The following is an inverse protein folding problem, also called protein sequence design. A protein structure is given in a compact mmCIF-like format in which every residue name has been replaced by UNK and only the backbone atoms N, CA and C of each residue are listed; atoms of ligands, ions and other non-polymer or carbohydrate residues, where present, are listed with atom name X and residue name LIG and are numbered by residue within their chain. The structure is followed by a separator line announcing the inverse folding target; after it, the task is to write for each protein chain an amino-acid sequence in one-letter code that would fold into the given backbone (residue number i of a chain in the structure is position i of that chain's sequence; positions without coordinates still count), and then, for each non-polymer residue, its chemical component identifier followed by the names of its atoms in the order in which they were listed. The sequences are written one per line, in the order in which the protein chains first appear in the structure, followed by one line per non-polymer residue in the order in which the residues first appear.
data_IF_122736850109
#
_entry.id   IF_122736850109
#
_cell.length_a   1.000
_cell.length_b   1.000
_cell.length_c   1.000
_cell.angle_alpha   90.00
_cell.angle_beta   90.00
_cell.angle_gamma   90.00
#
_symmetry.space_group_name_H-M   'P 1'
#
loop_
_entity.id
_entity.type
_entity.pdbx_description
1 polymer ?
#
# COMPACT_ATOMS: atom_id res chain seq x y z
N UNK A 1 14.39 -26.76 11.91
CA UNK A 1 13.56 -25.43 12.10
C UNK A 1 12.35 -25.54 11.31
N UNK A 2 11.16 -25.36 11.87
CA UNK A 2 9.75 -25.04 10.65
C UNK A 2 9.70 -24.33 10.00
N UNK A 3 9.65 -24.24 8.40
CA UNK A 3 9.48 -22.94 7.60
C UNK A 3 7.36 -22.70 7.57
N UNK A 4 7.73 -21.54 7.61
CA UNK A 4 6.21 -21.16 6.89
C UNK A 4 5.72 -20.89 5.74
N UNK A 5 4.35 -21.11 5.60
CA UNK A 5 4.11 -20.66 4.02
C UNK A 5 2.39 -19.98 4.77
N UNK A 6 2.25 -18.86 4.36
CA UNK A 6 0.62 -18.13 5.04
C UNK A 6 0.43 -18.02 3.52
N UNK A 7 -1.20 -18.32 3.13
CA UNK A 7 -1.71 -17.72 1.98
C UNK A 7 -2.72 -16.93 2.92
N UNK A 8 -2.81 -15.78 2.00
CA UNK A 8 -3.68 -14.45 2.83
C UNK A 8 -4.07 -14.43 1.40
N UNK A 9 -5.96 -13.95 1.70
CA UNK A 9 -6.97 -13.44 0.21
C UNK A 9 -6.83 -12.02 -0.47
N UNK A 10 -5.89 -10.72 0.78
CA UNK A 10 -6.08 -9.72 0.57
C UNK A 10 -4.42 -9.36 0.84
N UNK A 11 -4.13 -8.73 -0.14
CA UNK A 11 -2.38 -7.66 0.22
C UNK A 11 -3.55 -6.68 1.53
N UNK A 12 -2.53 -6.07 2.34
CA UNK A 12 -3.05 -4.98 3.99
C UNK A 12 -4.07 -5.47 4.29
N UNK A 13 -5.22 -6.63 4.12
CA UNK A 13 -6.07 -7.10 4.62
C UNK A 13 -6.15 -7.74 6.18
N UNK A 14 -6.47 -7.97 7.15
CA UNK A 14 -6.18 -8.42 8.77
C UNK A 14 -5.76 -9.52 8.50
N UNK A 15 -5.65 -10.68 7.64
CA UNK A 15 -4.96 -11.85 7.77
C UNK A 15 -3.47 -11.21 7.53
N UNK A 16 -3.69 -10.67 6.53
CA UNK A 16 -2.19 -10.54 6.03
C UNK A 16 -1.20 -9.73 7.13
N UNK A 17 -2.16 -8.75 7.71
CA UNK A 17 -1.07 -7.50 8.65
C UNK A 17 -0.74 -8.30 9.91
N UNK A 18 -1.78 -9.08 10.41
CA UNK A 18 -1.36 -10.30 11.48
C UNK A 18 -0.38 -10.71 11.33
N UNK A 19 -0.21 -11.25 10.24
CA UNK A 19 0.75 -12.45 9.55
C UNK A 19 2.07 -11.86 9.39
N UNK A 20 1.99 -10.63 8.78
CA UNK A 20 3.51 -9.85 9.10
C UNK A 20 3.96 -9.18 9.87
N UNK A 21 3.07 -8.80 10.61
CA UNK A 21 3.44 -8.79 12.50
C UNK A 21 4.00 -9.73 12.73
N UNK A 22 3.55 -10.96 12.81
CA UNK A 22 4.40 -11.91 13.74
C UNK A 22 6.01 -12.24 12.62
N UNK A 23 5.98 -12.06 11.53
CA UNK A 23 6.99 -12.36 10.73
C UNK A 23 7.98 -11.46 11.31
N UNK A 24 7.78 -10.29 11.47
CA UNK A 24 8.82 -8.75 12.18
C UNK A 24 9.18 -9.56 13.25
N UNK A 25 8.52 -9.35 14.22
CA UNK A 25 8.40 -10.32 15.84
C UNK A 25 9.16 -11.85 15.83
N UNK A 26 9.49 -12.36 14.48
CA UNK A 26 10.11 -13.65 14.27
C UNK A 26 11.42 -13.44 13.40
N UNK A 27 12.13 -12.68 13.25
CA UNK A 27 12.90 -12.07 12.27
C UNK A 27 13.83 -13.50 11.98
N UNK A 28 13.85 -14.72 12.72
CA UNK A 28 15.05 -15.63 12.73
C UNK A 28 13.90 -16.99 12.19
N UNK A 29 12.72 -16.99 11.96
CA UNK A 29 11.85 -17.48 11.21
C UNK A 29 11.82 -17.75 10.27
N UNK A 30 12.17 -18.50 9.03
CA UNK A 30 11.50 -18.40 8.00
C UNK A 30 10.49 -18.54 7.32
N UNK A 31 9.40 -17.29 7.09
CA UNK A 31 8.29 -17.04 6.81
C UNK A 31 7.93 -16.50 5.61
N UNK A 32 7.14 -16.81 5.00
CA UNK A 32 6.76 -16.38 3.42
C UNK A 32 5.19 -16.23 3.38
N UNK A 33 4.59 -14.58 2.99
CA UNK A 33 3.17 -14.79 3.18
C UNK A 33 2.64 -14.32 1.60
N UNK A 34 2.33 -15.11 0.62
CA UNK A 34 1.44 -15.25 -0.60
C UNK A 34 0.01 -14.52 -0.20
N UNK A 35 0.06 -13.67 -0.86
CA UNK A 35 -1.59 -12.98 -0.92
C UNK A 35 -2.70 -13.20 -2.55
N UNK A 36 -3.41 -13.03 -2.79
CA UNK A 36 -4.43 -13.20 -3.68
C UNK A 36 -4.98 -15.25 -4.30
N UNK A 37 -5.01 -15.84 -2.34
CA UNK A 37 -5.68 -17.12 -2.52
C UNK A 37 -6.66 -17.59 -3.34
N UNK A 38 -6.43 -18.20 -3.59
CA UNK A 38 -7.83 -18.65 -4.79
C UNK A 38 -7.37 -20.69 -4.80
N UNK A 39 -8.34 -21.37 -5.28
CA UNK A 39 -8.57 -22.85 -5.10
C UNK A 39 -6.87 -23.53 -6.00
N UNK A 40 -6.47 -22.49 -7.14
CA UNK A 40 -5.33 -23.58 -7.95
C UNK A 40 -4.15 -23.25 -6.70
N UNK A 41 -3.93 -22.04 -6.43
CA UNK A 41 -3.03 -21.88 -5.29
C UNK A 41 -2.68 -22.98 -4.37
N UNK A 42 -3.83 -23.27 -3.23
CA UNK A 42 -4.21 -23.95 -2.33
C UNK A 42 -4.13 -25.47 -2.90
N UNK A 43 -4.61 -26.04 -4.29
CA UNK A 43 -4.28 -27.33 -4.68
C UNK A 43 -2.94 -27.50 -4.93
N UNK A 44 -1.76 -26.37 -5.54
CA UNK A 44 -0.53 -26.22 -5.60
C UNK A 44 0.17 -26.63 -4.19
N UNK A 45 0.29 -26.07 -3.32
CA UNK A 45 0.62 -25.63 -1.86
C UNK A 45 0.41 -27.29 -1.23
N UNK A 46 -0.65 -27.79 -1.66
CA UNK A 46 -0.50 -28.85 -1.19
C UNK A 46 0.05 -29.88 -2.06
N UNK A 47 0.19 -29.83 -2.97
CA UNK A 47 0.64 -30.91 -3.81
C UNK A 47 2.28 -30.91 -3.45
N UNK A 48 2.75 -29.57 -4.06
CA UNK A 48 4.37 -29.99 -3.65
C UNK A 48 4.57 -29.73 -1.96
N UNK A 49 3.97 -29.71 -1.32
CA UNK A 49 4.53 -30.13 0.05
C UNK A 49 3.99 -32.27 -0.03
N UNK A 50 2.98 -32.64 -1.07
CA UNK A 50 3.76 -34.11 -1.49
C UNK A 50 4.89 -34.43 -1.71
N UNK A 51 4.88 -33.86 -2.85
CA UNK A 51 5.45 -34.28 -3.80
C UNK A 51 7.31 -33.95 -3.85
N UNK A 52 7.41 -32.95 -2.75
CA UNK A 52 8.93 -32.56 -2.54
C UNK A 52 9.04 -32.32 -1.22
N UNK A 53 8.57 -33.31 0.18
CA UNK A 53 8.16 -33.12 1.49
C UNK A 53 9.56 -31.68 2.02
N UNK A 54 10.60 -32.15 1.20
CA UNK A 54 12.06 -31.56 2.14
C UNK A 54 12.25 -30.19 1.03
N UNK A 55 11.32 -29.75 0.23
CA UNK A 55 10.93 -28.23 -0.16
C UNK A 55 11.37 -26.77 0.65
N UNK A 56 12.37 -26.13 0.19
CA UNK A 56 11.96 -24.68 1.13
C UNK A 56 10.80 -24.77 0.71
N UNK A 57 10.10 -23.09 1.82
CA UNK A 57 9.25 -22.50 1.65
C UNK A 57 9.17 -21.28 0.23
N UNK A 58 10.37 -21.12 0.10
CA UNK A 58 10.76 -20.62 -1.33
C UNK A 58 10.64 -20.77 -2.75
N UNK A 59 11.07 -22.40 -2.41
CA UNK A 59 10.83 -23.35 -4.01
C UNK A 59 9.68 -23.26 -4.07
N UNK A 60 8.64 -23.94 -3.10
CA UNK A 60 7.14 -23.73 -2.95
C UNK A 60 6.55 -22.83 -3.75
N UNK A 61 6.65 -21.60 -3.22
CA UNK A 61 6.62 -20.38 -3.42
C UNK A 61 6.44 -19.57 -4.75
N UNK A 62 7.74 -20.00 -5.46
CA UNK A 62 7.98 -20.15 -6.43
C UNK A 62 6.76 -20.46 -7.78
N UNK A 63 7.07 -22.06 -7.28
CA UNK A 63 5.31 -22.78 -7.97
C UNK A 63 4.30 -22.76 -7.85
N UNK A 64 4.02 -21.99 -6.65
CA UNK A 64 2.45 -21.76 -6.59
C UNK A 64 2.20 -20.18 -6.97
N UNK A 65 2.62 -19.41 -7.21
CA UNK A 65 2.95 -18.06 -7.90
C UNK A 65 2.44 -18.23 -9.56
N UNK A 66 3.33 -19.52 -9.96
CA UNK A 66 3.23 -19.20 -11.59
C UNK A 66 1.74 -20.12 -11.69
N UNK A 67 1.11 -20.75 -11.03
CA UNK A 67 -0.22 -21.60 -11.08
C UNK A 67 -1.12 -21.01 -10.66
N UNK A 68 -0.96 -20.07 -10.02
CA UNK A 68 -1.58 -19.48 -9.58
C UNK A 68 -1.98 -18.30 -10.74
N UNK A 69 -1.45 -17.52 -10.85
CA UNK A 69 -1.61 -16.62 -11.74
C UNK A 69 -2.00 -17.30 -13.19
N UNK A 70 -1.50 -18.40 -13.63
CA UNK A 70 -2.12 -19.41 -14.91
C UNK A 70 -3.73 -19.57 -14.67
N UNK A 71 -3.64 -20.07 -13.11
CA UNK A 71 -4.93 -20.52 -13.39
C UNK A 71 -6.48 -19.46 -13.03
N UNK A 72 -6.24 -18.08 -13.50
CA UNK A 72 -6.95 -17.00 -13.51
C UNK A 72 -7.43 -17.31 -15.12
N UNK A 73 -8.69 -17.53 -15.21
CA UNK A 73 -9.58 -17.69 -16.67
C UNK A 73 -10.19 -17.44 -17.00
N UNK A 74 -10.91 -16.20 -18.17
CA UNK A 74 -12.07 -16.00 -18.92
C UNK A 74 -12.38 -16.46 -19.80
N UNK A 75 -13.79 -17.07 -19.87
CA UNK A 75 -14.63 -16.88 -20.86
C UNK A 75 -16.07 -15.95 -21.09
N UNK A 76 -15.87 -15.61 -22.14
CA UNK A 76 -14.66 -15.78 -23.63
C UNK A 76 -13.64 -15.37 -23.49
N UNK A 77 -12.48 -15.88 -24.09
CA UNK A 77 -11.50 -15.40 -23.91
C UNK A 77 -10.85 -14.02 -24.28
N UNK A 78 -11.98 -13.38 -25.64
CA UNK A 78 -11.43 -12.22 -25.84
C UNK A 78 -11.80 -10.72 -25.10
N UNK A 79 -12.49 -11.38 -23.62
CA UNK A 79 -12.51 -10.65 -22.48
C UNK A 79 -10.90 -10.79 -21.80
N UNK A 80 -10.57 -11.63 -21.88
CA UNK A 80 -8.75 -11.15 -21.16
C UNK A 80 -8.09 -10.01 -21.65
N UNK A 81 -7.80 -8.93 -20.90
CA UNK A 81 -7.09 -7.63 -21.22
C UNK A 81 -5.63 -8.35 -21.79
N UNK A 82 -5.54 -7.79 -22.70
CA UNK A 82 -3.85 -7.94 -23.45
C UNK A 82 -3.27 -7.71 -22.44
N UNK A 83 -2.40 -8.53 -21.76
CA UNK A 83 -1.33 -8.31 -21.11
C UNK A 83 -0.12 -7.19 -21.61
N UNK A 84 -0.60 -6.13 -21.32
CA UNK A 84 0.39 -5.14 -21.74
C UNK A 84 1.95 -5.41 -21.19
N UNK A 85 2.61 -6.43 -22.49
CA UNK A 85 3.89 -6.52 -22.20
C UNK A 85 5.11 -5.40 -22.22
N UNK A 86 4.10 -4.37 -22.84
CA UNK A 86 4.93 -3.04 -22.38
C UNK A 86 5.22 -2.93 -20.94
N UNK A 87 6.27 -2.77 -20.83
CA UNK A 87 6.98 -2.18 -18.92
C UNK A 87 6.17 -0.89 -19.15
N UNK A 88 5.20 -1.57 -17.87
CA UNK A 88 4.29 -0.22 -17.91
C UNK A 88 5.20 1.40 -18.12
N UNK A 89 4.72 2.39 -18.83
CA UNK A 89 5.06 3.58 -19.04
C UNK A 89 4.80 4.05 -17.86
N UNK A 90 6.03 4.25 -17.19
CA UNK A 90 6.45 4.49 -16.08
C UNK A 90 6.03 5.91 -16.18
N UNK A 91 4.37 5.95 -15.17
CA UNK A 91 4.12 7.60 -15.54
C UNK A 91 5.57 8.33 -14.81
N UNK A 92 5.44 9.55 -15.60
CA UNK A 92 7.21 9.80 -14.99
C UNK A 92 7.25 10.19 -13.30
N UNK A 93 8.17 9.34 -13.18
CA UNK A 93 9.03 8.95 -12.10
C UNK A 93 8.93 10.29 -11.20
N UNK A 94 8.31 10.98 -10.06
CA UNK A 94 9.06 11.71 -9.89
C UNK A 94 10.14 11.86 -9.15
N UNK A 95 11.25 12.51 -9.87
CA UNK A 95 12.71 12.52 -9.67
C UNK A 95 12.88 12.16 -8.33
N UNK A 96 13.61 11.41 -7.46
CA UNK A 96 14.20 11.30 -6.05
C UNK A 96 15.07 12.12 -5.80
N UNK A 97 14.78 13.62 -6.23
CA UNK A 97 15.35 14.66 -6.32
C UNK A 97 14.60 15.44 -5.22
N UNK A 98 15.24 16.18 -4.41
CA UNK A 98 15.44 17.36 -3.65
C UNK A 98 14.32 18.65 -4.88
N UNK A 99 13.64 18.85 -5.25
CA UNK A 99 12.68 19.93 -5.98
C UNK A 99 13.48 21.45 -5.09
N UNK A 100 14.03 22.07 -6.33
CA UNK A 100 14.69 23.43 -5.82
C UNK A 100 13.15 24.28 -4.94
N UNK A 101 13.99 25.26 -4.12
CA UNK A 101 13.21 25.81 -3.30
C UNK A 101 12.96 27.11 -4.29
N UNK A 102 11.66 27.79 -4.41
CA UNK A 102 10.88 28.08 -5.34
C UNK A 102 10.26 27.92 -6.23
N UNK A 103 10.59 26.36 -6.38
CA UNK A 103 9.63 25.88 -8.10
C UNK A 103 8.03 25.61 -7.41
N UNK A 104 7.44 26.10 -8.74
CA UNK A 104 5.70 25.54 -8.60
C UNK A 104 5.01 24.53 -9.16
N UNK A 105 4.69 23.72 -8.91
CA UNK A 105 4.26 22.72 -9.56
C UNK A 105 2.61 23.45 -10.00
N UNK A 106 2.28 23.02 -10.77
CA UNK A 106 0.84 23.71 -11.45
C UNK A 106 0.49 24.53 -11.10
N UNK A 107 -0.81 24.81 -9.88
CA UNK A 107 -1.07 25.99 -9.29
C UNK A 107 -0.73 25.71 -7.67
N UNK A 108 0.25 25.40 -7.84
CA UNK A 108 0.77 25.50 -5.95
C UNK A 108 -0.22 25.09 -5.03
N UNK A 109 -0.75 24.74 -5.65
CA UNK A 109 -2.06 23.87 -4.39
C UNK A 109 -1.76 22.39 -4.50
N UNK A 110 -2.23 21.88 -3.33
CA UNK A 110 -2.32 20.00 -3.08
C UNK A 110 -3.59 20.24 -3.53
N UNK A 111 -4.04 18.85 -4.34
CA UNK A 111 -5.54 18.78 -5.08
C UNK A 111 -5.79 17.14 -3.67
N UNK A 112 -7.10 17.84 -2.51
CA UNK A 112 -7.19 16.90 -1.99
C UNK A 112 -8.15 16.27 -2.22
N UNK A 113 -8.22 14.49 -2.80
CA UNK A 113 -9.16 14.29 -3.45
C UNK A 113 -10.19 13.02 -2.10
N UNK A 114 -9.57 12.86 -1.28
CA UNK A 114 -10.08 12.18 -0.18
C UNK A 114 -9.98 13.02 1.06
N UNK A 115 -10.68 12.59 2.09
CA UNK A 115 -9.92 13.04 3.43
C UNK A 115 -10.81 11.98 4.35
N UNK A 116 -10.40 10.88 4.76
CA UNK A 116 -11.01 9.69 5.62
C UNK A 116 -10.36 9.57 7.17
N UNK A 117 -11.45 9.60 8.21
CA UNK A 117 -10.93 8.69 9.52
C UNK A 117 -11.61 7.53 9.60
N UNK A 118 -10.34 7.06 10.35
CA UNK A 118 -10.75 5.29 10.28
C UNK A 118 -9.14 4.44 11.12
N UNK A 119 -9.51 4.22 12.10
CA UNK A 119 -8.78 4.04 13.17
C UNK A 119 -7.90 2.55 12.36
N UNK A 120 -8.09 2.21 11.31
CA UNK A 120 -7.32 1.07 10.64
C UNK A 120 -6.29 1.92 9.80
N UNK A 121 -6.55 3.10 9.36
CA UNK A 121 -5.95 3.91 8.44
C UNK A 121 -5.47 3.41 7.06
N UNK A 122 -4.60 3.32 6.43
CA UNK A 122 -4.16 2.37 5.05
C UNK A 122 -4.20 0.97 5.79
N UNK A 123 -5.62 0.09 5.04
CA UNK A 123 -5.63 -1.25 4.72
C UNK A 123 -6.45 -1.71 3.87
N UNK A 124 -6.52 -2.60 2.97
CA UNK A 124 -7.17 -3.48 2.09
C UNK A 124 -8.64 -2.56 1.42
N UNK A 125 -9.41 -2.15 2.14
CA UNK A 125 -10.46 -1.73 1.72
C UNK A 125 -9.97 -0.21 0.98
N UNK A 126 -9.18 0.82 1.69
CA UNK A 126 -8.42 1.96 1.40
C UNK A 126 -7.47 1.75 -0.11
N UNK A 127 -6.55 0.57 0.29
CA UNK A 127 -5.78 0.20 -0.81
C UNK A 127 -6.24 0.10 -2.13
N UNK A 128 -7.57 -0.93 -1.97
CA UNK A 128 -8.29 -1.29 -3.13
C UNK A 128 -9.33 -0.30 -3.66
N UNK A 129 -10.13 -0.21 -2.70
CA UNK A 129 -11.40 0.49 -3.36
C UNK A 129 -11.57 1.72 -3.24
N UNK A 130 -10.99 2.40 -2.05
CA UNK A 130 -10.60 4.07 -2.75
C UNK A 130 -9.58 4.76 -3.19
N UNK A 131 -8.97 4.09 -3.27
CA UNK A 131 -7.50 4.10 -4.17
C UNK A 131 -8.00 4.06 -5.60
N UNK A 132 -8.54 3.36 -5.89
CA UNK A 132 -9.22 3.27 -7.09
C UNK A 132 -10.37 3.73 -7.45
N UNK A 133 -11.18 4.32 -7.11
CA UNK A 133 -12.04 5.08 -7.19
C UNK A 133 -11.82 6.81 -7.57
N UNK A 134 -10.74 7.15 -6.28
CA UNK A 134 -10.29 8.89 -6.58
C UNK A 134 -8.78 8.55 -6.71
N UNK A 135 -7.88 7.75 -7.40
CA UNK A 135 -7.49 8.05 -8.32
C UNK A 135 -5.90 9.03 -7.66
N UNK A 136 -5.39 8.97 -6.35
CA UNK A 136 -4.51 9.79 -5.35
C UNK A 136 -3.24 9.57 -6.33
N UNK A 137 -2.29 10.66 -6.37
CA UNK A 137 -1.16 10.25 -6.82
C UNK A 137 -0.48 9.85 -5.28
N UNK A 138 -0.63 10.22 -3.96
CA UNK A 138 -0.19 10.51 -2.55
C UNK A 138 -1.42 9.89 -1.59
N UNK A 139 -1.11 8.84 -1.08
CA UNK A 139 -1.55 8.59 0.27
C UNK A 139 -0.87 9.27 1.17
N UNK A 140 -1.30 10.14 2.49
CA UNK A 140 -0.83 10.70 3.70
C UNK A 140 -1.43 10.54 4.87
N UNK A 141 -1.01 9.33 5.08
CA UNK A 141 -1.09 9.27 6.80
C UNK A 141 -0.76 10.13 7.77
N UNK A 142 -1.92 11.20 8.56
CA UNK A 142 -1.48 12.20 9.55
C UNK A 142 -1.57 11.73 10.94
N UNK A 143 -0.68 11.89 11.60
CA UNK A 143 -1.04 10.95 13.03
C UNK A 143 0.01 11.66 13.78
N UNK A 144 -0.02 12.52 15.00
CA UNK A 144 1.62 12.45 15.59
C UNK A 144 2.13 11.65 16.44
N UNK A 145 0.96 10.34 16.84
CA UNK A 145 1.18 9.31 17.26
C UNK A 145 2.23 8.18 16.93
N UNK A 146 1.00 7.80 15.77
CA UNK A 146 1.58 6.79 14.35
C UNK A 146 2.90 7.13 13.74
N UNK A 147 3.73 8.37 13.22
CA UNK A 147 4.46 8.92 12.69
C UNK A 147 5.70 8.79 13.78
N UNK A 148 5.92 8.23 15.20
CA UNK A 148 6.74 7.99 15.67
C UNK A 148 6.70 6.36 16.00
N UNK A 149 5.83 5.77 15.27
CA UNK A 149 5.77 4.19 15.76
C UNK A 149 6.16 3.44 14.63
N UNK A 150 7.91 3.02 14.56
CA UNK A 150 8.30 2.86 13.36
C UNK A 150 7.91 1.30 12.95
N UNK A 151 7.38 0.19 13.74
CA UNK A 151 6.20 -0.59 13.23
C UNK A 151 5.09 -0.42 12.60
N UNK A 152 3.92 0.36 13.03
CA UNK A 152 2.96 0.71 12.19
C UNK A 152 3.36 1.88 10.53
N UNK A 153 4.32 2.38 11.04
CA UNK A 153 4.98 3.37 10.02
C UNK A 153 5.91 2.10 8.57
N UNK A 154 6.39 1.43 9.07
CA UNK A 154 6.51 0.00 8.18
C UNK A 154 5.17 -0.35 7.45
N UNK A 155 4.59 -0.88 8.69
CA UNK A 155 3.57 -1.87 8.32
C UNK A 155 2.19 -1.22 6.99
N UNK A 156 1.92 0.30 7.21
CA UNK A 156 1.19 1.15 6.25
C UNK A 156 2.18 1.33 4.89
N UNK A 157 3.54 1.68 4.93
CA UNK A 157 4.30 1.53 3.62
C UNK A 157 4.10 0.59 2.80
N UNK A 158 4.00 -0.78 3.17
CA UNK A 158 4.33 -1.98 2.62
C UNK A 158 2.72 -2.43 2.21
N UNK A 159 1.80 -1.63 2.58
CA UNK A 159 0.14 -1.53 2.24
C UNK A 159 0.05 -0.61 1.32
N UNK A 160 1.11 -0.58 1.13
CA UNK A 160 0.99 1.18 -0.31
C UNK A 160 0.41 0.46 -1.59
N UNK A 161 -0.53 0.78 -2.24
CA UNK A 161 -1.05 0.21 -4.00
C UNK A 161 -0.16 0.37 -4.83
N UNK A 162 0.27 0.01 -5.81
CA UNK A 162 1.08 -0.14 -6.73
C UNK A 162 0.76 1.35 -7.69
N UNK A 163 2.35 1.75 -7.44
CA UNK A 163 2.25 3.33 -8.41
C UNK A 163 1.61 4.44 -7.63
N UNK A 164 1.40 3.83 -5.71
CA UNK A 164 0.74 5.11 -4.91
C UNK A 164 1.78 5.50 -4.38
N UNK A 165 2.46 6.74 -3.89
CA UNK A 165 3.29 6.99 -2.78
C UNK A 165 2.70 7.10 -1.59
N UNK A 166 3.03 6.40 -0.33
CA UNK A 166 2.68 6.77 1.28
C UNK A 166 3.50 7.10 1.96
N UNK A 167 3.18 8.25 2.63
CA UNK A 167 3.88 9.07 3.52
C UNK A 167 3.00 8.76 5.04
N UNK A 168 3.82 8.79 6.01
CA UNK A 168 3.41 9.15 7.52
C UNK A 168 4.08 10.20 8.34
N UNK A 169 3.10 11.01 8.26
CA UNK A 169 3.64 12.49 8.42
C UNK A 169 2.71 13.18 10.02
N UNK A 170 3.47 13.89 10.75
CA UNK A 170 2.97 14.49 11.93
C UNK A 170 1.93 15.65 11.23
N UNK A 171 0.84 16.14 12.43
CA UNK A 171 0.12 17.38 11.73
C UNK A 171 0.67 18.64 11.17
N UNK A 172 1.65 18.80 11.88
CA UNK A 172 3.08 19.66 11.98
C UNK A 172 3.41 20.19 10.19
N UNK A 173 4.03 18.87 10.17
CA UNK A 173 4.46 18.65 8.95
C UNK A 173 3.11 18.66 7.34
N UNK A 174 1.90 18.26 8.16
CA UNK A 174 1.03 18.33 6.75
C UNK A 174 0.54 19.48 6.20
N UNK A 175 0.79 20.81 7.41
CA UNK A 175 0.55 21.93 7.72
C UNK A 175 1.52 23.03 6.19
N UNK A 176 2.76 22.62 6.61
CA UNK A 176 4.19 23.00 6.22
C UNK A 176 3.52 22.81 4.52
N UNK A 177 3.64 21.46 4.10
CA UNK A 177 3.49 20.57 3.03
C UNK A 177 2.02 20.91 2.38
N UNK A 178 0.92 21.52 2.70
CA UNK A 178 0.35 22.27 2.68
C UNK A 178 0.19 24.14 1.43
N UNK A 179 1.64 24.28 2.67
CA UNK A 179 1.74 25.70 1.95
C UNK A 179 3.29 25.66 1.02
N UNK A 180 3.04 24.61 0.97
CA UNK A 180 4.53 24.12 0.01
C UNK A 180 4.28 24.16 -1.87
N UNK A 181 4.45 25.10 -2.49
CA UNK A 181 4.00 25.14 -3.60
C UNK A 181 4.42 23.80 -4.18
N UNK A 182 5.45 23.43 -3.88
CA UNK A 182 6.45 21.97 -4.87
C UNK A 182 4.99 20.78 -4.46
N UNK A 183 4.10 20.89 -4.03
CA UNK A 183 3.39 19.75 -3.72
C UNK A 183 2.14 19.95 -4.70
N UNK A 184 1.91 21.39 -5.37
CA UNK A 184 1.25 21.80 -6.35
C UNK A 184 0.64 20.75 -7.07
N UNK A 185 -0.74 20.65 -7.58
CA UNK A 185 -0.68 19.47 -8.59
C UNK A 185 -0.96 18.48 -8.12
N UNK A 186 -0.52 17.76 -6.81
CA UNK A 186 -0.28 16.38 -6.14
C UNK A 186 -1.97 16.41 -5.92
N UNK A 187 -2.50 15.14 -6.31
CA UNK A 187 -3.63 14.43 -5.99
C UNK A 187 -3.43 13.98 -4.90
N UNK A 188 -3.74 14.32 -3.45
CA UNK A 188 -3.26 13.53 -2.29
C UNK A 188 -5.01 13.30 -1.46
N UNK A 189 -4.85 11.84 -0.96
CA UNK A 189 -5.53 11.17 -0.11
C UNK A 189 -5.30 11.15 1.72
N UNK A 190 -6.45 11.76 1.95
CA UNK A 190 -5.80 12.34 3.41
C UNK A 190 -6.59 10.92 4.40
N UNK A 191 -5.66 10.46 5.70
CA UNK A 191 -6.23 9.43 6.39
C UNK A 191 -5.58 9.44 8.01
N UNK A 192 -6.72 10.05 9.06
CA UNK A 192 -6.65 9.95 9.96
C UNK A 192 -6.81 8.93 11.18
N UNK A 193 -6.60 8.65 12.49
CA UNK A 193 -6.65 8.48 12.96
C UNK A 193 -7.68 8.45 13.60
N UNK A 194 -8.56 9.78 14.08
CA UNK A 194 -9.40 10.30 15.23
C UNK A 194 -9.91 11.34 14.26
N UNK A 195 -10.90 11.94 14.90
CA UNK A 195 -11.43 13.00 14.27
C UNK A 195 -10.68 14.13 14.47
N UNK A 196 -10.06 13.98 16.15
CA UNK A 196 -9.49 15.41 16.61
C UNK A 196 -7.75 15.42 15.94
N UNK A 197 -7.26 14.17 15.67
CA UNK A 197 -6.47 14.85 14.09
C UNK A 197 -6.98 15.57 12.91
N UNK A 198 -8.01 15.06 12.58
CA UNK A 198 -8.58 16.17 11.18
C UNK A 198 -9.25 17.07 11.51
N UNK A 199 -9.76 17.61 12.73
CA UNK A 199 -10.20 18.49 13.29
C UNK A 199 -8.95 19.69 13.79
N UNK A 200 -8.29 19.07 13.85
CA UNK A 200 -6.93 19.69 14.59
C UNK A 200 -5.95 20.43 13.04
N UNK A 201 -5.88 19.38 12.42
CA UNK A 201 -5.46 20.18 10.44
C UNK A 201 -6.35 20.47 9.51
N UNK A 202 -7.77 20.74 9.84
CA UNK A 202 -8.90 21.38 9.68
C UNK A 202 -8.62 22.67 9.97
N UNK A 203 -8.82 22.97 11.02
CA UNK A 203 -8.23 24.49 11.61
C UNK A 203 -6.92 24.96 11.50
N UNK A 204 -5.73 24.62 11.49
CA UNK A 204 -4.49 24.71 10.92
C UNK A 204 -4.01 25.32 9.42
N UNK A 205 -5.30 24.61 8.96
CA UNK A 205 -5.23 24.87 7.08
C UNK A 205 -6.56 25.95 7.08
N UNK A 206 -7.19 25.77 7.62
CA UNK A 206 -7.78 27.39 7.77
C UNK A 206 -7.22 28.71 8.02
N UNK A 207 -6.45 28.37 9.31
CA UNK A 207 -5.55 29.48 10.21
C UNK A 207 -4.59 30.09 9.25
N UNK A 208 -4.00 29.03 7.82
CA UNK A 208 -2.77 29.62 7.27
C UNK A 208 -3.48 30.35 5.74
N UNK A 209 -4.38 30.37 5.04
CA UNK A 209 -5.18 30.91 4.45
C UNK A 209 -5.49 32.27 4.56
N UNK A 210 -5.49 32.60 5.96
CA UNK A 210 -6.00 33.69 6.28
C UNK A 210 -4.90 35.03 6.17
#
# INVERSE_FOLDING_TARGET
DDEILVLADLWSGSPFNQASRIKEENPNRKMVIVTGLNLPMLIQAYTERMVAPDAGVEEIVANIYKETKEGVKVLPEGLIPEEDTKPADAKPSIPKGTIPEGTVLGDGKIKYVLARVDTRLLHGQVATGWTHSTHPDRIIVVSDTVCHDKLRTNMIKQAAPSGVQVHVIPIKNMVKANNDPRFGDTRAMLLFESVEDALEVGYRLIDTAA
#
